data_IF_880211571342
#
_entry.id   IF_880211571342
#
_cell.length_a   1.000
_cell.length_b   1.000
_cell.length_c   1.000
_cell.angle_alpha   90.00
_cell.angle_beta   90.00
_cell.angle_gamma   90.00
#
_symmetry.space_group_name_H-M   'P 1'
#
loop_
_entity.id
_entity.type
_entity.pdbx_description
1 polymer ?
#
# COMPACT_ATOMS: atom_id res chain seq x y z
N UNK A 1 -2.01 5.45 16.52
CA UNK A 1 -2.99 5.70 17.61
C UNK A 1 -4.13 4.61 17.66
N UNK A 2 -4.58 3.97 16.93
CA UNK A 2 -5.37 2.77 16.99
C UNK A 2 -5.18 1.45 17.57
N UNK A 3 -3.98 1.05 17.83
CA UNK A 3 -3.10 -0.39 18.94
C UNK A 3 -3.21 0.70 20.17
N UNK A 4 -3.17 1.90 20.31
CA UNK A 4 -2.98 2.58 21.66
C UNK A 4 -4.56 2.24 22.53
N UNK A 5 -5.86 1.97 21.96
CA UNK A 5 -6.91 2.46 22.76
C UNK A 5 -7.53 1.39 23.01
N UNK A 6 -8.13 1.29 24.12
CA UNK A 6 -8.41 0.33 25.30
C UNK A 6 -9.73 -0.59 24.53
N UNK A 7 -9.33 -2.27 24.49
CA UNK A 7 -10.07 -3.32 23.91
C UNK A 7 -11.77 -2.89 24.18
N UNK A 8 -12.53 -3.13 23.50
CA UNK A 8 -13.95 -3.61 23.32
C UNK A 8 -14.46 -1.75 23.50
N UNK A 9 -13.80 -0.99 23.00
CA UNK A 9 -14.35 0.78 23.18
C UNK A 9 -13.84 0.92 21.56
N UNK A 10 -15.54 1.87 21.28
CA UNK A 10 -16.03 2.23 20.46
C UNK A 10 -15.22 2.59 19.16
N UNK A 11 -14.18 3.70 20.21
CA UNK A 11 -12.85 4.33 19.32
C UNK A 11 -12.02 3.24 18.98
N UNK A 12 -11.60 2.29 19.29
CA UNK A 12 -10.90 1.39 18.56
C UNK A 12 -11.32 0.56 17.41
N UNK A 13 -12.76 0.47 17.66
CA UNK A 13 -13.39 0.14 16.03
C UNK A 13 -13.59 1.01 15.14
N UNK A 14 -14.19 2.29 15.22
CA UNK A 14 -13.68 3.75 14.02
C UNK A 14 -12.35 3.34 14.15
N UNK A 15 -11.54 3.61 14.96
CA UNK A 15 -10.00 3.52 14.63
C UNK A 15 -8.96 2.49 13.90
N UNK A 16 -9.87 1.52 13.85
CA UNK A 16 -9.37 0.44 13.24
C UNK A 16 -9.91 0.14 11.89
N UNK A 17 -11.51 0.62 11.41
CA UNK A 17 -11.83 1.19 9.75
C UNK A 17 -11.01 1.92 9.22
N UNK A 18 -10.59 3.28 9.83
CA UNK A 18 -9.62 4.23 9.76
C UNK A 18 -8.12 3.35 9.14
N UNK A 19 -7.18 2.78 10.34
CA UNK A 19 -6.12 2.62 10.39
C UNK A 19 -5.88 1.38 9.07
N UNK A 20 -7.08 0.83 8.55
CA UNK A 20 -7.02 -0.50 7.73
C UNK A 20 -7.49 0.22 6.38
N UNK A 21 -7.63 1.10 6.33
CA UNK A 21 -8.54 2.22 5.44
C UNK A 21 -7.24 3.13 4.11
N UNK A 22 -6.46 3.58 5.31
CA UNK A 22 -4.75 4.16 5.08
C UNK A 22 -4.30 3.09 4.08
N UNK A 23 -4.11 2.11 4.58
CA UNK A 23 -3.47 0.56 3.50
C UNK A 23 -3.76 1.32 2.44
N UNK A 24 -5.06 1.42 1.76
CA UNK A 24 -5.41 1.69 0.64
C UNK A 24 -4.98 3.05 -0.04
N UNK A 25 -5.07 3.96 0.75
CA UNK A 25 -4.51 5.26 0.55
C UNK A 25 -2.82 5.59 0.56
N UNK A 26 -2.25 4.78 1.07
CA UNK A 26 -1.06 4.86 1.23
C UNK A 26 -0.52 3.92 -0.02
N UNK A 27 -0.77 2.89 -0.78
CA UNK A 27 -0.68 2.59 -1.86
C UNK A 27 -0.82 3.42 -3.02
N UNK A 28 -2.37 3.90 -3.25
CA UNK A 28 -2.50 4.76 -4.34
C UNK A 28 -1.52 6.43 -4.06
N UNK A 29 -1.47 7.03 -3.15
CA UNK A 29 -0.24 7.88 -2.79
C UNK A 29 0.77 7.58 -3.42
N UNK A 30 1.21 6.25 -3.46
CA UNK A 30 2.78 6.15 -3.64
C UNK A 30 2.55 6.02 -5.01
N UNK A 31 2.03 5.61 -5.72
CA UNK A 31 1.71 5.44 -7.41
C UNK A 31 1.38 6.79 -7.95
N UNK A 32 0.61 7.40 -7.07
CA UNK A 32 -0.01 8.93 -7.79
C UNK A 32 0.81 9.78 -8.33
N UNK A 33 2.21 10.32 -8.22
CA UNK A 33 3.38 10.86 -8.76
C UNK A 33 3.96 9.66 -10.01
N UNK A 34 4.17 8.74 -9.29
CA UNK A 34 4.84 7.72 -10.52
C UNK A 34 4.12 7.30 -12.05
N UNK A 35 2.55 7.50 -11.19
CA UNK A 35 1.97 7.44 -12.86
C UNK A 35 1.46 8.71 -13.48
N UNK A 36 1.55 10.37 -13.09
CA UNK A 36 1.57 11.18 -13.74
C UNK A 36 2.57 11.60 -14.05
N UNK A 37 3.76 11.75 -13.58
CA UNK A 37 4.74 12.26 -13.77
C UNK A 37 5.72 11.00 -14.67
N UNK A 38 5.85 10.15 -14.61
CA UNK A 38 6.79 8.81 -14.92
C UNK A 38 6.13 8.47 -16.29
N UNK A 39 4.79 8.05 -15.58
CA UNK A 39 4.36 7.11 -16.63
C UNK A 39 3.25 7.85 -17.55
N UNK A 40 2.95 8.81 -17.11
CA UNK A 40 2.23 9.97 -18.30
C UNK A 40 1.02 9.14 -18.84
N UNK A 41 0.82 10.26 -19.81
CA UNK A 41 -0.36 10.15 -20.78
C UNK A 41 -1.92 9.08 -20.57
N UNK A 42 -1.72 8.61 -21.57
CA UNK A 42 -3.92 7.77 -20.77
C UNK A 42 -3.25 6.69 -20.01
N UNK A 43 -2.06 6.27 -19.97
CA UNK A 43 -1.53 4.59 -19.28
C UNK A 43 -1.70 5.26 -18.04
N UNK A 44 -1.13 6.51 -17.54
CA UNK A 44 -0.49 6.75 -15.92
C UNK A 44 -1.96 7.45 -15.20
N UNK A 45 -3.00 8.24 -16.21
CA UNK A 45 -3.94 8.78 -15.77
C UNK A 45 -4.76 7.63 -15.71
N UNK A 46 -5.20 6.37 -16.59
CA UNK A 46 -6.28 5.58 -16.63
C UNK A 46 -5.90 4.69 -15.20
N UNK A 47 -4.67 4.18 -15.08
CA UNK A 47 -4.06 3.56 -13.33
C UNK A 47 -3.91 4.39 -12.49
N UNK A 48 -4.24 5.57 -12.56
CA UNK A 48 -4.52 6.32 -11.29
C UNK A 48 -5.68 5.85 -10.84
N UNK A 49 -6.76 6.76 -11.66
CA UNK A 49 -8.55 6.26 -11.61
C UNK A 49 -8.51 4.92 -10.87
N UNK A 50 -8.13 3.94 -11.87
CA UNK A 50 -8.47 2.38 -11.59
C UNK A 50 -7.90 2.45 -9.55
N UNK A 51 -6.85 2.83 -9.56
CA UNK A 51 -5.84 2.56 -7.76
C UNK A 51 -7.08 3.56 -7.02
N UNK A 52 -7.49 4.93 -7.60
CA UNK A 52 -8.05 5.44 -6.21
C UNK A 52 -9.71 5.44 -6.59
N UNK A 53 -10.34 4.40 -7.49
CA UNK A 53 -11.63 3.57 -7.57
C UNK A 53 -11.51 2.81 -6.65
N UNK A 54 -10.24 1.86 -6.61
CA UNK A 54 -10.15 0.59 -5.72
C UNK A 54 -9.73 1.22 -4.49
N UNK A 55 -9.18 2.29 -3.69
CA UNK A 55 -9.16 3.09 -2.67
C UNK A 55 -10.23 3.37 -1.98
N UNK A 56 -11.11 4.15 -2.85
CA UNK A 56 -12.42 4.25 -2.35
C UNK A 56 -13.77 3.47 -2.07
N UNK A 57 -13.71 2.22 -3.23
CA UNK A 57 -13.90 1.33 -2.55
C UNK A 57 -13.80 0.36 -1.83
N UNK A 58 -12.62 0.46 -1.17
CA UNK A 58 -11.86 -0.37 -0.23
C UNK A 58 -12.21 0.30 1.30
N UNK A 59 -12.22 1.55 1.04
CA UNK A 59 -12.90 2.65 2.17
C UNK A 59 -14.02 2.11 2.31
N UNK A 60 -15.25 2.20 1.23
CA UNK A 60 -16.29 1.88 1.35
C UNK A 60 -16.36 0.72 2.20
N UNK A 61 -16.28 -0.40 1.83
CA UNK A 61 -16.06 -2.12 1.76
C UNK A 61 -15.64 -1.93 3.68
N UNK A 62 -14.39 -0.84 4.29
CA UNK A 62 -14.50 -1.33 5.52
C UNK A 62 -15.29 -0.72 6.30
N UNK A 63 -15.97 0.57 6.17
CA UNK A 63 -16.59 1.23 6.50
C UNK A 63 -18.20 0.31 6.80
N UNK A 64 -18.81 0.10 5.64
CA UNK A 64 -20.42 -0.45 5.66
C UNK A 64 -20.34 -1.62 5.50
N UNK A 65 -19.36 -2.84 5.51
CA UNK A 65 -19.82 -4.31 5.24
C UNK A 65 -19.88 -4.45 6.89
N UNK A 66 -21.20 -5.31 7.03
CA UNK A 66 -21.04 -5.90 8.17
C UNK A 66 -20.37 -6.65 8.88
N UNK A 67 -19.01 -7.96 8.04
CA UNK A 67 -18.52 -8.54 7.88
C UNK A 67 -17.67 -8.09 6.97
N UNK A 68 -16.75 -7.94 7.87
CA UNK A 68 -15.10 -7.55 6.73
C UNK A 68 -14.22 -9.06 6.59
N UNK A 69 -14.11 -9.16 5.49
CA UNK A 69 -13.13 -10.41 4.93
C UNK A 69 -11.29 -9.92 4.63
N UNK A 70 -10.67 -10.18 5.81
CA UNK A 70 -9.66 -9.58 6.19
C UNK A 70 -8.61 -10.12 5.09
N UNK A 71 -8.98 -11.36 4.24
CA UNK A 71 -8.49 -12.01 3.18
C UNK A 71 -8.88 -11.41 1.81
N UNK A 72 -9.62 -11.15 1.59
CA UNK A 72 -9.84 -9.94 0.61
C UNK A 72 -9.10 -8.71 0.68
N UNK A 73 -9.31 -7.94 1.88
CA UNK A 73 -8.84 -6.82 1.30
C UNK A 73 -7.08 -6.92 1.53
N UNK A 74 -6.69 -7.79 1.93
CA UNK A 74 -5.16 -8.42 1.94
C UNK A 74 -4.34 -8.77 0.21
N UNK A 75 -5.60 -9.67 -0.56
CA UNK A 75 -5.14 -9.98 -1.25
C UNK A 75 -5.72 -8.38 -2.89
N UNK A 76 -6.56 -7.60 -2.19
CA UNK A 76 -6.38 -6.02 -2.77
C UNK A 76 -5.43 -5.38 -2.54
N UNK A 77 -5.13 -5.25 -1.98
CA UNK A 77 -3.39 -4.63 -1.32
C UNK A 77 -2.77 -5.02 -2.31
N UNK A 78 -2.49 -6.53 -2.33
CA UNK A 78 -1.30 -7.44 -3.14
C UNK A 78 -1.34 -6.59 -4.46
N UNK A 79 -2.58 -7.03 -4.80
CA UNK A 79 -2.77 -6.62 -6.56
C UNK A 79 -2.61 -5.56 -6.85
N UNK A 80 -3.00 -3.86 -5.84
CA UNK A 80 -2.37 -2.74 -5.90
C UNK A 80 -1.63 -2.39 -6.23
N UNK A 81 -0.41 -3.12 -4.66
CA UNK A 81 0.95 -3.23 -5.00
C UNK A 81 1.76 -3.67 -6.25
N UNK A 82 1.05 -4.13 -7.02
CA UNK A 82 1.98 -5.29 -7.80
C UNK A 82 1.85 -4.30 -9.22
N UNK A 83 0.74 -3.41 -9.81
CA UNK A 83 0.44 -2.86 -10.75
C UNK A 83 1.88 -1.97 -11.07
N UNK A 84 2.17 -1.88 -10.08
CA UNK A 84 3.75 -1.09 -10.91
C UNK A 84 4.83 -2.02 -12.05
N UNK A 85 4.25 -3.66 -12.33
CA UNK A 85 4.62 -4.44 -12.64
C UNK A 85 4.73 -3.89 -14.45
N UNK A 86 3.00 -3.76 -14.36
CA UNK A 86 2.69 -3.12 -15.72
C UNK A 86 3.73 -1.27 -16.30
N UNK A 87 4.18 -0.53 -15.03
CA UNK A 87 5.20 0.24 -15.38
C UNK A 87 6.34 -0.31 -16.00
N UNK A 88 6.75 -1.49 -15.47
CA UNK A 88 8.73 -1.68 -15.66
C UNK A 88 9.22 -1.13 -16.93
N UNK A 89 8.68 -1.38 -17.96
CA UNK A 89 9.18 -0.98 -19.14
C UNK A 89 9.64 0.79 -19.27
N UNK A 90 8.59 1.67 -19.32
CA UNK A 90 8.71 3.36 -18.56
C UNK A 90 9.61 3.55 -17.30
N UNK A 91 9.68 2.53 -16.48
CA UNK A 91 10.65 2.97 -15.05
C UNK A 91 12.19 2.72 -15.61
N UNK A 92 12.11 1.10 -16.37
CA UNK A 92 13.88 0.94 -17.10
C UNK A 92 14.00 1.96 -18.00
N UNK A 93 13.60 2.63 -19.20
CA UNK A 93 13.93 3.66 -19.81
C UNK A 93 13.39 4.59 -19.10
N UNK A 94 12.62 5.17 -18.70
CA UNK A 94 12.63 6.58 -17.82
C UNK A 94 12.99 7.24 -16.67
N UNK A 95 14.08 5.94 -15.80
CA UNK A 95 14.35 6.79 -14.36
C UNK A 95 15.45 6.23 -14.34
N UNK A 96 16.54 6.64 -13.37
CA UNK A 96 17.47 6.26 -12.50
C UNK A 96 17.94 5.03 -12.22
N UNK A 97 18.75 4.22 -12.28
CA UNK A 97 18.74 2.90 -11.53
C UNK A 97 18.76 3.02 -9.99
N UNK A 98 18.88 3.84 -9.07
CA UNK A 98 18.39 4.37 -8.08
C UNK A 98 17.19 4.12 -7.24
N UNK A 99 16.50 5.11 -8.41
CA UNK A 99 15.16 5.36 -8.32
C UNK A 99 14.29 3.52 -8.62
N UNK A 100 14.71 2.87 -9.82
CA UNK A 100 14.63 1.39 -9.84
C UNK A 100 14.63 0.59 -8.71
N UNK A 101 15.74 0.90 -8.23
CA UNK A 101 16.31 -0.42 -7.08
C UNK A 101 15.30 0.17 -5.51
N UNK A 102 15.41 1.53 -5.30
CA UNK A 102 14.32 1.96 -4.31
C UNK A 102 13.07 1.32 -4.38
N UNK A 103 12.36 1.31 -5.61
CA UNK A 103 11.09 0.94 -5.64
C UNK A 103 10.99 -0.60 -5.73
N UNK A 104 11.88 -1.45 -6.14
CA UNK A 104 12.04 -2.74 -6.03
C UNK A 104 11.64 -3.27 -4.70
N UNK A 105 12.80 -2.40 -3.86
CA UNK A 105 13.16 -2.65 -2.44
C UNK A 105 11.87 -2.37 -1.46
N UNK A 106 11.76 -1.52 -1.75
CA UNK A 106 10.45 -1.38 -0.89
C UNK A 106 9.10 -2.48 -1.37
N UNK A 107 9.16 -2.27 -2.62
CA UNK A 107 7.76 -3.44 -2.98
C UNK A 107 8.41 -5.03 -2.28
N UNK A 108 9.63 -5.40 -2.18
CA UNK A 108 9.91 -6.36 -1.90
C UNK A 108 9.36 -6.06 -0.17
N UNK A 109 10.20 -5.16 0.51
CA UNK A 109 9.59 -5.18 1.76
C UNK A 109 8.05 -5.37 2.36
N UNK A 110 7.32 -4.51 1.04
CA UNK A 110 5.97 -4.67 1.56
C UNK A 110 5.52 -5.70 1.52
N UNK A 111 5.88 -6.83 0.02
CA UNK A 111 5.79 -8.59 -0.03
C UNK A 111 6.09 -9.18 1.23
N UNK A 112 7.15 -8.96 1.69
CA UNK A 112 7.86 -9.66 2.71
C UNK A 112 6.99 -9.26 3.83
N UNK A 113 6.90 -8.16 4.15
CA UNK A 113 6.09 -7.86 5.41
C UNK A 113 4.18 -8.49 5.48
N UNK A 114 3.79 -9.18 4.35
CA UNK A 114 2.00 -9.12 4.01
C UNK A 114 2.26 -10.98 4.06
N UNK A 115 3.07 -11.46 3.94
CA UNK A 115 3.54 -12.65 4.16
C UNK A 115 3.28 -12.58 5.86
N UNK A 116 3.96 -11.76 6.93
CA UNK A 116 4.10 -11.66 8.22
C UNK A 116 2.97 -11.62 8.93
N UNK A 117 2.37 -10.30 8.04
CA UNK A 117 0.66 -9.84 8.34
C UNK A 117 -0.34 -10.89 8.10
N UNK A 118 -0.53 -11.89 7.08
CA UNK A 118 -1.14 -12.69 6.69
C UNK A 118 -0.97 -14.40 7.85
N UNK A 119 -0.19 -14.42 9.19
CA UNK A 119 0.24 -15.41 10.33
C UNK A 119 -0.52 -14.51 11.16
N UNK A 120 -1.60 -14.35 11.41
CA UNK A 120 -2.42 -13.97 12.82
C UNK A 120 -2.09 -14.54 14.24
N UNK A 121 -1.96 -15.74 13.98
CA UNK A 121 -1.32 -16.52 15.28
C UNK A 121 -0.52 -16.63 15.90
N UNK A 122 1.15 -16.07 15.11
CA UNK A 122 1.86 -16.09 15.89
C UNK A 122 2.50 -15.04 16.70
N UNK A 123 3.17 -14.90 17.92
CA UNK A 123 3.29 -13.82 18.44
C UNK A 123 4.07 -12.95 17.49
N UNK A 124 4.12 -11.09 18.31
CA UNK A 124 5.02 -10.20 17.48
C UNK A 124 4.80 -10.27 15.95
N UNK A 125 4.18 -11.31 15.12
CA UNK A 125 3.90 -11.19 13.74
C UNK A 125 3.66 -9.80 13.39
N UNK A 126 2.58 -9.10 13.83
CA UNK A 126 1.77 -8.13 13.71
C UNK A 126 2.59 -7.02 13.31
N UNK A 127 3.46 -6.68 14.65
CA UNK A 127 4.85 -5.87 14.86
C UNK A 127 6.03 -5.90 14.01
N UNK A 128 6.55 -6.80 13.59
CA UNK A 128 7.19 -7.38 12.49
C UNK A 128 6.61 -6.90 11.21
N UNK A 129 5.33 -6.76 10.43
CA UNK A 129 4.65 -6.28 9.85
C UNK A 129 4.86 -4.63 9.74
N UNK A 130 4.53 -4.02 10.57
CA UNK A 130 4.58 -2.65 10.77
C UNK A 130 6.13 -2.38 10.35
N UNK A 131 7.23 -3.01 10.92
CA UNK A 131 8.36 -2.62 10.91
C UNK A 131 8.86 -2.80 9.71
N UNK A 132 8.33 -3.74 8.66
CA UNK A 132 8.58 -3.93 6.91
C UNK A 132 7.76 -2.42 6.54
N UNK A 133 7.04 -2.36 6.92
CA UNK A 133 5.75 -1.34 6.18
C UNK A 133 6.70 0.24 5.94
N UNK A 134 6.77 0.38 7.33
CA UNK A 134 7.85 1.39 7.68
C UNK A 134 9.22 1.56 6.61
N UNK A 135 9.94 0.36 6.69
CA UNK A 135 11.25 0.26 5.61
C UNK A 135 10.78 0.62 4.42
N UNK A 136 9.61 0.21 3.65
CA UNK A 136 9.00 -0.38 2.71
C UNK A 136 8.55 1.53 2.34
N UNK A 137 7.86 1.99 3.23
CA UNK A 137 7.57 3.42 2.80
C UNK A 137 8.76 4.93 3.09
N UNK A 138 9.91 3.96 3.59
CA UNK A 138 11.38 4.74 3.56
C UNK A 138 12.11 4.83 2.63
N UNK A 139 11.89 3.45 1.67
CA UNK A 139 12.28 3.41 0.33
C UNK A 139 11.29 4.08 -0.90
N UNK A 140 10.51 4.27 -0.85
CA UNK A 140 9.68 4.26 -1.27
C UNK A 140 9.75 6.10 -1.28
N UNK A 141 9.65 6.48 0.01
CA UNK A 141 9.46 7.85 -0.10
C UNK A 141 11.01 8.76 -0.60
N UNK A 142 11.91 8.05 -0.61
CA UNK A 142 13.34 8.07 -1.25
C UNK A 142 13.50 8.01 -2.61
N UNK A 143 13.15 7.37 -3.20
CA UNK A 143 13.09 6.99 -4.69
C UNK A 143 11.91 8.32 -4.87
N UNK A 144 10.84 8.59 -5.03
CA UNK A 144 9.81 9.77 -5.06
C UNK A 144 10.64 10.96 -4.74
N UNK A 145 11.18 11.09 -3.72
CA UNK A 145 11.46 13.12 -3.43
C UNK A 145 13.14 12.75 -4.37
N UNK A 146 13.65 12.04 -3.89
CA UNK A 146 15.27 12.48 -4.54
C UNK A 146 15.61 11.40 -6.13
N UNK A 147 15.13 10.68 -6.45
CA UNK A 147 15.36 9.83 -7.92
C UNK A 147 14.56 9.77 -9.23
N UNK A 148 13.31 10.16 -8.74
CA UNK A 148 12.52 10.35 -9.75
C UNK A 148 12.32 11.46 -10.35
#
# INVERSE_FOLDING_TARGET
>A
VYHAMPNQSSHKFILRIIDHSMIYVAIAGTYTPICITLVGGWIGWSSMVVLWGITIWGILYKSLAKNVNHKLSLIMYLVMGWIGVLFLPTIIFGSSLLFMLFILFGGLAYTIGAWFYAQKNRPYFHMIWHFFIIVASVFHFVAIMYFM
#
